data_IF_354197482163
#
_entry.id   IF_354197482163
#
_cell.length_a   1.000
_cell.length_b   1.000
_cell.length_c   1.000
_cell.angle_alpha   90.00
_cell.angle_beta   90.00
_cell.angle_gamma   90.00
#
_symmetry.space_group_name_H-M   'P 1'
#
loop_
_entity.id
_entity.type
_entity.pdbx_description
1 polymer ?
#
# COMPACT_ATOMS: atom_id res chain seq x y z
N UNK A 1 -23.22 -31.62 3.58
CA UNK A 1 -21.70 -31.78 4.14
C UNK A 1 -21.30 -30.46 3.09
N UNK A 2 -20.61 -29.37 3.29
CA UNK A 2 -20.40 -28.64 5.06
C UNK A 2 -20.36 -27.00 4.90
N UNK A 3 -21.63 -26.84 5.05
CA UNK A 3 -22.23 -25.00 5.08
C UNK A 3 -21.26 -24.62 6.34
N UNK A 4 -20.38 -24.94 6.45
CA UNK A 4 -19.34 -24.10 7.07
C UNK A 4 -18.97 -22.67 7.10
N UNK A 5 -19.43 -21.29 7.63
CA UNK A 5 -19.27 -20.08 7.42
C UNK A 5 -18.01 -20.13 8.19
N UNK A 6 -17.24 -20.63 8.61
CA UNK A 6 -15.69 -20.89 8.86
C UNK A 6 -14.59 -20.06 7.69
N UNK A 7 -14.58 -20.87 6.85
CA UNK A 7 -13.48 -20.54 5.60
C UNK A 7 -13.93 -19.02 5.22
N UNK A 8 -14.83 -18.33 5.20
CA UNK A 8 -15.42 -17.23 4.75
C UNK A 8 -15.26 -16.39 5.80
N UNK A 9 -14.97 -16.58 6.94
CA UNK A 9 -14.89 -15.44 8.34
C UNK A 9 -13.09 -15.76 8.19
N UNK A 10 -12.65 -16.40 8.06
CA UNK A 10 -11.07 -16.92 8.52
C UNK A 10 -10.77 -16.18 6.94
N UNK A 11 -11.46 -16.01 5.75
CA UNK A 11 -10.22 -15.45 4.83
C UNK A 11 -10.64 -14.03 4.99
N UNK A 12 -11.63 -13.32 5.38
CA UNK A 12 -12.02 -12.18 5.72
C UNK A 12 -11.15 -11.40 7.06
N UNK A 13 -10.99 -12.55 7.76
CA UNK A 13 -10.11 -11.50 8.65
C UNK A 13 -8.71 -11.68 8.39
N UNK A 14 -8.16 -12.67 7.78
CA UNK A 14 -6.87 -12.61 7.40
C UNK A 14 -6.64 -11.17 6.14
N UNK A 15 -7.43 -11.29 5.54
CA UNK A 15 -7.66 -10.08 4.64
C UNK A 15 -7.70 -9.15 5.61
N UNK A 16 -8.10 -8.53 5.87
CA UNK A 16 -8.64 -7.29 6.71
C UNK A 16 -7.23 -7.21 7.88
N UNK A 17 -6.40 -8.59 8.39
CA UNK A 17 -5.18 -7.75 9.24
C UNK A 17 -4.62 -7.49 8.35
N UNK A 18 -4.54 -8.15 7.03
CA UNK A 18 -2.99 -7.94 5.92
C UNK A 18 -3.56 -6.92 5.36
N UNK A 19 -4.50 -5.62 5.48
CA UNK A 19 -4.62 -4.85 4.89
C UNK A 19 -4.38 -3.67 6.35
N UNK A 20 -4.55 -3.89 7.03
CA UNK A 20 -4.29 -3.08 8.49
C UNK A 20 -3.05 -2.94 8.40
N UNK A 21 -2.03 -4.00 8.16
CA UNK A 21 -0.43 -3.90 8.13
C UNK A 21 -0.04 -3.67 7.58
N UNK A 22 -0.66 -3.95 5.97
CA UNK A 22 0.03 -2.88 4.49
C UNK A 22 -0.02 -1.14 4.88
N UNK A 23 -1.32 -0.77 5.36
CA UNK A 23 -1.64 0.85 5.54
C UNK A 23 -0.73 1.35 6.69
N UNK A 24 -0.52 0.37 7.98
CA UNK A 24 0.74 0.74 8.56
C UNK A 24 1.83 0.94 8.01
N UNK A 25 2.52 0.26 7.40
CA UNK A 25 3.56 0.20 6.55
C UNK A 25 3.59 1.48 5.83
N UNK A 26 2.48 1.17 4.83
CA UNK A 26 2.75 3.02 3.50
C UNK A 26 3.14 4.02 4.39
N UNK A 27 2.41 4.28 5.70
CA UNK A 27 2.30 5.51 6.14
C UNK A 27 2.82 5.63 7.36
N UNK A 28 4.07 4.84 7.71
CA UNK A 28 4.97 4.40 8.18
C UNK A 28 6.19 5.26 7.11
N UNK A 29 6.65 4.30 6.10
CA UNK A 29 7.35 4.84 5.30
C UNK A 29 7.12 6.16 4.92
N UNK A 30 6.10 6.46 4.45
CA UNK A 30 5.74 8.32 4.00
C UNK A 30 6.63 8.98 4.91
N UNK A 31 6.03 9.00 6.25
CA UNK A 31 6.83 9.37 7.37
C UNK A 31 8.35 9.81 7.61
N UNK A 32 9.17 8.46 6.91
CA UNK A 32 10.55 8.16 7.10
C UNK A 32 11.05 9.08 5.99
N UNK A 33 10.62 8.65 4.56
CA UNK A 33 10.96 9.36 3.15
C UNK A 33 10.97 11.01 3.41
N UNK A 34 9.53 11.48 3.88
CA UNK A 34 9.67 13.03 3.68
C UNK A 34 9.50 13.46 5.03
N UNK A 35 10.59 13.48 6.11
CA UNK A 35 10.61 13.72 7.33
C UNK A 35 10.27 15.23 7.45
N UNK A 36 10.88 15.85 6.52
CA UNK A 36 10.73 17.67 6.31
C UNK A 36 9.69 18.03 5.31
N UNK A 37 8.71 17.13 4.64
CA UNK A 37 7.88 17.38 3.82
C UNK A 37 6.73 16.61 4.22
N UNK A 38 6.59 16.51 5.44
CA UNK A 38 5.02 15.11 5.80
C UNK A 38 3.96 15.50 4.92
N UNK A 39 3.22 16.93 5.24
CA UNK A 39 2.30 17.93 4.97
C UNK A 39 1.45 17.60 3.59
N UNK A 40 2.73 17.96 2.54
CA UNK A 40 2.75 17.37 1.49
C UNK A 40 2.66 15.86 0.59
N UNK A 41 3.18 15.13 1.48
CA UNK A 41 3.75 13.84 1.01
C UNK A 41 2.25 13.15 1.15
N UNK A 42 1.62 13.35 2.46
CA UNK A 42 0.62 12.42 3.00
C UNK A 42 -0.57 12.90 2.01
N UNK A 43 -1.20 14.45 1.29
CA UNK A 43 -1.65 15.21 0.89
C UNK A 43 -1.98 14.56 -0.44
N UNK A 44 -0.48 14.41 -0.87
CA UNK A 44 -0.21 13.57 -2.28
C UNK A 44 -0.74 12.00 -2.20
N UNK A 45 -0.47 11.17 -1.04
CA UNK A 45 -0.79 9.98 -1.23
C UNK A 45 -2.17 9.86 -0.84
N UNK A 46 -2.81 10.66 -0.17
CA UNK A 46 -4.56 10.75 -0.10
C UNK A 46 -5.48 10.78 -1.41
N UNK A 47 -4.45 11.76 -1.97
CA UNK A 47 -5.16 11.90 -3.53
C UNK A 47 -4.82 10.68 -4.31
N UNK A 48 -3.82 10.36 -4.65
CA UNK A 48 -3.23 9.22 -4.99
C UNK A 48 -4.29 7.85 -4.68
N UNK A 49 -4.40 7.64 -3.79
CA UNK A 49 -5.43 6.45 -3.02
C UNK A 49 -7.14 6.97 -3.48
N UNK A 50 -7.61 8.28 -3.52
CA UNK A 50 -8.70 8.26 -3.99
C UNK A 50 -8.65 8.35 -5.52
N UNK A 51 -7.67 8.50 -6.23
CA UNK A 51 -8.03 8.52 -7.39
C UNK A 51 -8.07 6.99 -7.64
N UNK A 52 -7.07 5.66 -7.14
CA UNK A 52 -6.48 4.53 -7.44
C UNK A 52 -8.43 3.75 -7.21
N UNK A 53 -9.03 4.24 -6.29
CA UNK A 53 -10.45 3.83 -5.36
C UNK A 53 -11.46 4.29 -6.52
N UNK A 54 -11.52 5.69 -7.08
CA UNK A 54 -12.23 6.43 -8.20
C UNK A 54 -12.35 5.86 -9.72
N UNK A 55 -10.57 5.02 -9.63
CA UNK A 55 -10.80 4.40 -10.63
C UNK A 55 -11.43 2.67 -11.19
N UNK A 56 -11.00 2.47 -9.69
CA UNK A 56 -11.75 0.65 -9.28
C UNK A 56 -13.45 0.95 -9.58
N UNK A 57 -13.99 1.99 -9.01
CA UNK A 57 -15.20 2.59 -8.67
C UNK A 57 -15.55 2.16 -10.25
N UNK A 58 -15.21 3.48 -11.09
CA UNK A 58 -15.49 3.66 -12.81
C UNK A 58 -15.77 2.13 -13.66
N UNK A 59 -14.56 1.23 -13.12
CA UNK A 59 -14.22 -0.20 -14.30
C UNK A 59 -15.17 -0.96 -13.25
N UNK A 60 -16.12 -0.99 -12.03
CA UNK A 60 -16.78 -1.99 -12.05
C UNK A 60 -17.76 -2.71 -12.44
N UNK A 61 -18.69 -2.01 -13.30
CA UNK A 61 -19.99 -1.80 -14.22
C UNK A 61 -19.19 -2.48 -15.66
N UNK A 62 -18.13 -2.15 -16.11
CA UNK A 62 -17.65 -2.38 -17.23
C UNK A 62 -17.06 -3.34 -18.08
N UNK A 63 -16.10 -3.98 -16.85
CA UNK A 63 -14.94 -5.13 -17.42
C UNK A 63 -15.36 -6.35 -16.61
N UNK A 64 -15.53 -7.68 -17.37
CA UNK A 64 -15.29 -8.92 -17.17
C UNK A 64 -14.42 -9.47 -16.06
N UNK A 65 -14.99 -10.35 -15.34
CA UNK A 65 -14.68 -10.58 -13.62
C UNK A 65 -13.26 -11.33 -13.83
N UNK A 66 -12.41 -11.51 -14.90
CA UNK A 66 -11.55 -12.53 -15.42
C UNK A 66 -10.10 -11.03 -15.39
N UNK A 67 -10.70 -9.99 -16.51
CA UNK A 67 -9.89 -8.44 -16.29
C UNK A 67 -9.66 -7.86 -15.39
N UNK A 68 -10.84 -7.97 -14.36
CA UNK A 68 -10.29 -7.59 -13.18
C UNK A 68 -9.65 -7.67 -12.08
N UNK A 69 -8.94 -8.85 -12.09
CA UNK A 69 -8.36 -9.98 -11.61
C UNK A 69 -6.62 -9.72 -12.16
N UNK A 70 -6.78 -9.89 -13.43
CA UNK A 70 -5.54 -9.27 -13.70
C UNK A 70 -4.87 -7.98 -13.42
N UNK A 71 -5.81 -6.80 -13.49
CA UNK A 71 -5.79 -5.08 -13.25
C UNK A 71 -4.99 -5.46 -12.08
N UNK A 72 -5.99 -6.01 -10.95
CA UNK A 72 -5.58 -6.27 -9.76
C UNK A 72 -4.12 -6.61 -9.26
N UNK A 73 -4.03 -7.94 -10.22
CA UNK A 73 -2.74 -8.47 -9.67
C UNK A 73 -1.47 -7.94 -10.20
N UNK A 74 -1.38 -7.32 -11.43
CA UNK A 74 -0.68 -6.08 -11.93
C UNK A 74 -0.11 -4.93 -10.57
N UNK A 75 -1.47 -4.52 -10.24
CA UNK A 75 -1.40 -3.50 -9.50
C UNK A 75 -0.41 -3.83 -8.41
N UNK A 76 -0.67 -5.14 -7.96
CA UNK A 76 0.01 -5.72 -6.25
C UNK A 76 1.16 -5.59 -6.57
N UNK A 77 1.87 -6.35 -7.64
CA UNK A 77 3.23 -6.50 -8.41
C UNK A 77 3.57 -5.26 -8.25
N UNK A 78 3.35 -4.79 -8.88
CA UNK A 78 3.73 -2.96 -9.11
C UNK A 78 3.80 -2.22 -8.14
N UNK A 79 2.93 -2.32 -7.18
CA UNK A 79 2.89 -1.95 -5.38
C UNK A 79 4.17 -2.66 -4.63
N UNK A 80 4.09 -3.80 -4.60
CA UNK A 80 5.42 -4.46 -4.22
C UNK A 80 6.69 -4.01 -4.54
N UNK A 81 6.63 -3.60 -6.18
CA UNK A 81 8.34 -3.48 -6.30
C UNK A 81 8.58 -2.10 -6.31
N UNK A 82 7.27 -0.84 -5.89
CA UNK A 82 7.54 0.17 -5.96
C UNK A 82 8.05 0.62 -4.13
N UNK A 83 7.10 -0.46 -3.55
CA UNK A 83 7.72 -0.46 -2.03
C UNK A 83 9.29 -1.08 -1.42
N UNK A 84 10.04 -2.20 -2.05
CA UNK A 84 11.14 -2.80 -2.38
C UNK A 84 12.04 -1.67 -2.78
N UNK A 85 11.82 -0.77 -4.18
CA UNK A 85 12.66 -0.28 -4.64
C UNK A 85 13.14 1.27 -3.76
N UNK A 86 12.11 1.68 -2.81
CA UNK A 86 12.13 2.94 -1.96
C UNK A 86 12.93 2.40 -0.75
N UNK A 87 12.15 1.35 -0.24
CA UNK A 87 12.65 0.52 0.75
C UNK A 87 14.74 0.54 0.54
N UNK A 88 15.26 0.15 -0.59
CA UNK A 88 16.08 -0.01 -1.10
C UNK A 88 17.04 1.57 -1.13
N UNK A 89 16.76 2.34 -1.43
CA UNK A 89 16.72 3.96 -1.91
C UNK A 89 16.70 4.49 -0.47
N UNK A 90 16.22 4.38 0.36
CA UNK A 90 16.05 4.70 1.78
C UNK A 90 17.77 3.79 2.71
N UNK A 91 17.67 2.69 2.25
CA UNK A 91 18.73 2.10 2.98
C UNK A 91 20.24 2.67 2.18
N UNK A 92 20.33 2.74 1.16
CA UNK A 92 20.84 3.12 0.22
C UNK A 92 21.43 4.59 0.84
N UNK A 93 20.27 5.66 1.02
CA UNK A 93 20.90 7.15 1.79
C UNK A 93 20.84 7.11 3.26
N UNK A 94 20.31 6.31 3.95
CA UNK A 94 21.20 6.08 5.27
C UNK A 94 22.29 5.50 5.56
N UNK A 95 23.24 4.78 4.51
CA UNK A 95 24.08 4.31 4.64
C UNK A 95 25.28 5.63 4.34
N UNK A 96 24.93 6.73 3.32
CA UNK A 96 25.54 7.01 2.54
C UNK A 96 25.77 9.07 3.65
N UNK A 97 24.27 8.67 3.90
CA UNK A 97 24.48 10.00 5.39
C UNK A 97 24.22 9.19 6.85
N UNK A 98 25.66 9.29 7.41
CA UNK A 98 25.42 8.66 8.75
C UNK A 98 24.65 10.16 9.27
N UNK A 99 23.36 10.47 9.24
CA UNK A 99 22.55 11.35 9.99
C UNK A 99 23.06 11.34 11.74
N UNK A 100 23.81 12.33 12.27
CA UNK A 100 23.81 12.52 13.56
C UNK A 100 22.82 12.53 14.19
N UNK A 101 21.77 11.33 14.73
CA UNK A 101 21.30 11.07 15.61
C UNK A 101 20.73 12.83 16.84
N UNK A 102 19.78 13.89 16.01
CA UNK A 102 19.56 14.86 16.49
C UNK A 102 18.18 14.38 18.00
N UNK A 103 18.56 14.57 18.63
CA UNK A 103 17.04 14.33 19.66
C UNK A 103 16.68 15.46 19.88
N UNK A 104 14.88 15.48 19.35
CA UNK A 104 13.90 16.47 20.22
C UNK A 104 13.14 15.55 20.74
#
# INVERSE_FOLDING_TARGET
>A
TSESLIPYFSTMAIWGASDGVWNCQVNSLMGVVFADKYEEAYAGLRIAQGLGVAILFSYSNLICMTAKIYIISAVCILALACYLIMEGVLKYRAKLIPVKQTSV
#
